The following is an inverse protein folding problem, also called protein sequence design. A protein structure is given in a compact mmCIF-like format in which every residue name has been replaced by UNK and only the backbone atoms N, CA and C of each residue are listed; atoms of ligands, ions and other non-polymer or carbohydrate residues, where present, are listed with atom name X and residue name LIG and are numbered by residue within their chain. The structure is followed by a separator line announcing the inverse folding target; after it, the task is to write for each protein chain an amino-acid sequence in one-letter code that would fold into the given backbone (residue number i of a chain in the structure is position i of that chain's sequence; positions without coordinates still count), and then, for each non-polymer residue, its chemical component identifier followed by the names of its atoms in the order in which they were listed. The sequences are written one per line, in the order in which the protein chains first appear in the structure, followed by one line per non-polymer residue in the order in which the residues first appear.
data_IF_548404890548
#
_entry.id   IF_548404890548
#
_cell.length_a   1.000
_cell.length_b   1.000
_cell.length_c   1.000
_cell.angle_alpha   90.00
_cell.angle_beta   90.00
_cell.angle_gamma   90.00
#
_symmetry.space_group_name_H-M   'P 1'
#
loop_
_entity.id
_entity.type
_entity.pdbx_description
1 polymer ?
#
# COMPACT_ATOMS: atom_id res chain seq x y z
N UNK A 1 25.10 -19.05 24.51
CA UNK A 1 24.27 -19.57 24.30
C UNK A 1 23.99 -19.39 23.04
N UNK A 2 23.45 -20.22 21.76
CA UNK A 2 22.91 -19.34 20.29
C UNK A 2 21.25 -19.10 21.29
N UNK A 3 21.53 -17.13 20.56
CA UNK A 3 20.26 -16.89 20.79
C UNK A 3 19.17 -17.16 19.84
N UNK A 4 18.30 -18.14 19.93
CA UNK A 4 17.30 -19.01 19.37
C UNK A 4 16.96 -17.58 18.51
N UNK A 5 17.07 -18.07 17.07
CA UNK A 5 16.16 -16.85 16.25
C UNK A 5 15.04 -17.32 16.10
N UNK A 6 14.16 -16.18 15.93
CA UNK A 6 12.29 -16.47 15.59
C UNK A 6 12.68 -17.08 14.28
N UNK A 7 12.16 -18.65 13.27
CA UNK A 7 11.89 -18.82 12.41
C UNK A 7 10.48 -18.06 11.94
N UNK A 8 9.68 -17.31 11.09
CA UNK A 8 8.53 -17.28 11.10
C UNK A 8 8.23 -17.60 9.35
N UNK A 9 7.75 -18.59 9.36
CA UNK A 9 7.17 -18.89 7.59
C UNK A 9 6.57 -18.02 7.13
N UNK A 10 6.44 -17.62 5.87
CA UNK A 10 5.79 -16.79 4.77
C UNK A 10 5.42 -17.29 4.18
N UNK A 11 3.77 -16.90 4.20
CA UNK A 11 2.38 -17.33 3.45
C UNK A 11 1.72 -16.68 2.70
N UNK A 12 1.01 -17.13 1.99
CA UNK A 12 0.37 -16.43 1.11
C UNK A 12 -0.55 -15.59 1.13
N UNK A 13 -1.35 -16.09 2.46
CA UNK A 13 -3.20 -15.38 2.90
C UNK A 13 -2.63 -14.20 4.04
N UNK A 14 -3.81 -13.35 3.63
CA UNK A 14 -3.91 -11.65 4.23
C UNK A 14 -3.68 -12.16 5.38
N UNK A 15 -4.75 -13.14 6.10
CA UNK A 15 -4.65 -13.18 7.39
C UNK A 15 -3.24 -13.90 8.42
N UNK A 16 -2.75 -14.26 7.79
CA UNK A 16 -1.32 -14.95 8.15
C UNK A 16 -0.34 -13.67 8.11
N UNK A 17 -0.54 -12.52 7.26
CA UNK A 17 0.31 -11.48 7.66
C UNK A 17 -0.18 -10.55 9.12
N UNK A 18 -1.43 -10.79 9.66
CA UNK A 18 -1.34 -10.01 11.00
C UNK A 18 -0.61 -11.11 12.46
N UNK A 19 -0.77 -12.46 11.77
CA UNK A 19 -0.13 -13.24 12.89
C UNK A 19 0.84 -12.84 12.69
N UNK A 20 2.00 -12.79 11.37
CA UNK A 20 2.89 -12.52 11.71
C UNK A 20 3.72 -11.48 12.47
N UNK A 21 2.89 -9.97 12.29
CA UNK A 21 3.09 -8.72 12.51
C UNK A 21 3.05 -9.06 14.19
N UNK A 22 2.59 -9.26 14.62
CA UNK A 22 2.09 -9.55 15.97
C UNK A 22 2.82 -10.54 16.72
N UNK A 23 3.18 -11.96 16.12
CA UNK A 23 4.63 -12.38 16.58
C UNK A 23 5.56 -11.67 16.72
N UNK A 24 6.01 -10.99 16.04
CA UNK A 24 7.18 -9.97 16.31
C UNK A 24 6.60 -8.68 16.88
N UNK A 25 5.79 -8.22 16.86
CA UNK A 25 5.44 -7.29 18.15
C UNK A 25 5.37 -8.00 19.33
N UNK A 26 4.84 -8.91 20.01
CA UNK A 26 4.64 -9.43 20.98
C UNK A 26 6.37 -10.47 21.53
N UNK A 27 7.06 -10.43 20.33
CA UNK A 27 8.56 -10.74 21.02
C UNK A 27 9.29 -9.95 21.49
N UNK A 28 10.36 -10.06 22.23
CA UNK A 28 11.45 -9.32 22.49
C UNK A 28 12.79 -9.32 21.94
N UNK A 29 12.56 -10.41 20.44
CA UNK A 29 13.31 -10.62 19.77
C UNK A 29 13.71 -9.46 18.84
N UNK A 30 15.12 -9.22 19.11
CA UNK A 30 15.33 -8.08 17.91
C UNK A 30 15.82 -8.82 16.36
N UNK A 31 15.86 -10.09 16.79
CA UNK A 31 16.52 -10.94 15.10
C UNK A 31 15.49 -11.84 14.62
N UNK A 32 14.96 -11.70 13.68
CA UNK A 32 14.06 -12.34 13.02
C UNK A 32 14.26 -13.17 11.82
N UNK A 33 13.90 -14.24 10.95
CA UNK A 33 14.16 -15.36 10.18
C UNK A 33 12.85 -14.93 9.79
N UNK A 34 12.69 -14.25 7.95
CA UNK A 34 11.55 -14.66 7.06
C UNK A 34 11.77 -16.21 6.54
N UNK A 35 11.45 -17.09 6.70
CA UNK A 35 11.49 -18.37 5.83
C UNK A 35 10.45 -18.82 4.73
N UNK A 36 11.01 -18.36 3.36
CA UNK A 36 9.92 -18.51 2.48
C UNK A 36 10.03 -19.47 1.86
N UNK A 37 10.67 -21.10 2.43
CA UNK A 37 10.52 -22.41 2.26
C UNK A 37 9.58 -22.95 1.36
N UNK A 38 8.38 -22.73 1.63
CA UNK A 38 6.92 -23.31 1.68
C UNK A 38 6.33 -21.96 0.59
N UNK A 39 6.78 -21.16 0.43
CA UNK A 39 6.03 -20.10 -0.45
C UNK A 39 5.81 -20.46 -1.99
N UNK A 40 5.00 -20.06 -2.79
CA UNK A 40 4.56 -20.49 -3.99
C UNK A 40 4.14 -19.38 -4.84
N UNK A 41 3.90 -18.49 -3.81
CA UNK A 41 2.81 -17.19 -4.67
C UNK A 41 2.74 -16.23 -3.02
N UNK A 42 3.06 -14.92 -3.70
CA UNK A 42 2.46 -13.89 -2.72
C UNK A 42 1.53 -12.88 -3.49
N UNK A 43 0.51 -12.20 -2.41
CA UNK A 43 -0.18 -11.38 -3.10
C UNK A 43 -0.09 -9.87 -2.85
N UNK A 44 -0.06 -8.75 -2.93
CA UNK A 44 0.30 -7.41 -3.34
C UNK A 44 -0.44 -7.06 -1.63
N UNK A 45 -1.46 -7.19 -1.23
CA UNK A 45 -1.64 -7.04 0.28
C UNK A 45 -1.16 -8.24 1.31
N UNK A 46 -0.22 -8.99 0.77
CA UNK A 46 0.33 -9.58 1.79
C UNK A 46 2.10 -8.88 1.92
N UNK A 47 2.31 -8.50 0.73
CA UNK A 47 4.07 -8.33 0.51
C UNK A 47 4.21 -6.95 0.55
N UNK A 48 2.73 -6.11 0.44
CA UNK A 48 3.68 -4.15 0.50
C UNK A 48 3.36 -3.86 2.08
N UNK A 49 2.39 -4.63 3.07
CA UNK A 49 2.28 -4.20 4.36
C UNK A 49 3.36 -5.20 4.61
N UNK A 50 4.23 -5.98 4.43
CA UNK A 50 5.19 -6.63 5.26
C UNK A 50 6.51 -6.28 4.63
N UNK A 51 6.57 -5.44 3.54
CA UNK A 51 7.86 -5.05 3.28
C UNK A 51 7.57 -3.67 4.33
N UNK A 52 6.48 -2.42 4.44
CA UNK A 52 6.55 -1.44 5.05
C UNK A 52 6.81 -2.09 6.76
N UNK A 53 6.55 -2.87 7.22
CA UNK A 53 6.59 -3.31 8.45
C UNK A 53 7.77 -3.55 8.67
N UNK A 54 8.62 -4.55 8.22
CA UNK A 54 10.27 -4.99 7.80
C UNK A 54 10.89 -3.11 8.10
N UNK A 55 10.39 -2.01 7.30
CA UNK A 55 11.11 -0.68 7.05
C UNK A 55 11.13 -0.37 8.86
N UNK A 56 9.83 -0.60 9.04
CA UNK A 56 9.28 0.62 10.76
C UNK A 56 9.99 -0.21 11.43
N UNK A 57 9.39 -1.58 11.96
CA UNK A 57 9.58 -2.45 13.01
C UNK A 57 10.93 -2.24 13.89
N UNK A 58 12.05 -1.59 13.19
CA UNK A 58 13.65 -1.79 14.10
C UNK A 58 14.01 -2.59 14.23
N UNK A 59 13.09 -3.68 14.25
CA UNK A 59 14.38 -5.04 13.84
C UNK A 59 14.93 -5.90 12.64
N UNK A 60 15.96 -6.33 13.01
CA UNK A 60 16.68 -7.17 12.12
C UNK A 60 16.28 -8.24 11.82
N UNK A 61 15.58 -8.28 10.20
CA UNK A 61 14.88 -9.18 9.35
C UNK A 61 15.52 -9.97 8.29
N UNK A 62 15.74 -11.36 8.71
CA UNK A 62 16.69 -11.87 7.32
C UNK A 62 15.75 -12.66 6.59
N UNK A 63 15.74 -12.80 5.46
CA UNK A 63 15.00 -13.56 4.26
C UNK A 63 15.91 -15.04 3.99
N UNK A 64 15.49 -16.29 3.85
CA UNK A 64 16.11 -17.23 3.86
C UNK A 64 15.29 -18.37 2.99
N UNK A 65 15.36 -19.03 2.43
CA UNK A 65 14.90 -20.49 1.44
C UNK A 65 14.01 -19.84 0.71
N UNK A 66 13.82 -18.76 -0.21
CA UNK A 66 13.12 -18.00 -0.94
C UNK A 66 13.48 -19.10 -2.12
N UNK A 67 12.24 -19.59 -2.67
CA UNK A 67 12.22 -20.14 -4.30
C UNK A 67 13.00 -19.26 -5.13
N UNK A 68 13.25 -19.74 -6.64
CA UNK A 68 13.77 -19.21 -7.27
C UNK A 68 12.92 -18.46 -7.84
N UNK A 69 11.31 -18.87 -8.14
CA UNK A 69 10.34 -18.59 -8.99
C UNK A 69 9.85 -16.62 -7.64
N UNK A 70 9.96 -17.24 -7.08
CA UNK A 70 9.83 -16.06 -5.49
C UNK A 70 10.66 -14.89 -5.94
N UNK A 71 12.23 -15.42 -5.58
CA UNK A 71 12.60 -14.65 -5.81
C UNK A 71 12.78 -13.80 -7.08
N UNK A 72 12.59 -14.58 -8.20
CA UNK A 72 12.37 -13.79 -9.63
C UNK A 72 11.13 -12.82 -9.82
N UNK A 73 10.47 -13.18 -8.70
CA UNK A 73 8.98 -12.05 -8.87
C UNK A 73 9.02 -10.81 -7.50
N UNK A 74 9.81 -11.73 -6.63
CA UNK A 74 10.31 -10.16 -5.52
C UNK A 74 11.08 -8.97 -6.09
N UNK A 75 12.17 -9.63 -6.93
CA UNK A 75 12.98 -8.97 -7.79
C UNK A 75 12.47 -7.95 -8.94
N UNK A 76 11.44 -8.61 -9.44
CA UNK A 76 10.48 -8.10 -10.77
C UNK A 76 9.67 -6.83 -10.12
N UNK A 77 8.93 -6.92 -8.77
CA UNK A 77 8.49 -5.76 -8.18
C UNK A 77 9.26 -4.95 -7.39
N UNK A 78 10.59 -5.07 -7.01
CA UNK A 78 11.25 -4.44 -6.03
C UNK A 78 11.01 -4.44 -4.59
N UNK A 79 10.74 -5.41 -4.18
CA UNK A 79 10.62 -5.62 -2.97
C UNK A 79 11.05 -5.31 -1.79
N UNK A 80 12.61 -4.97 -2.15
CA UNK A 80 13.69 -4.36 -1.47
C UNK A 80 13.28 -3.09 -0.38
N UNK A 81 13.17 -2.03 -1.46
CA UNK A 81 12.76 -0.79 -1.39
C UNK A 81 11.44 -0.10 -1.91
N UNK A 82 11.52 -0.65 -3.05
CA UNK A 82 10.34 0.30 -3.95
C UNK A 82 11.54 0.59 -4.90
N UNK A 83 10.41 1.08 -5.85
CA UNK A 83 11.19 2.08 -6.92
C UNK A 83 10.99 3.81 -6.40
N UNK A 84 12.07 4.22 -6.06
CA UNK A 84 12.10 5.56 -5.47
C UNK A 84 11.49 6.48 -6.64
N UNK A 85 10.58 6.86 -6.77
CA UNK A 85 9.55 7.77 -8.08
C UNK A 85 10.45 9.49 -8.34
N UNK A 86 10.89 9.60 -6.91
CA UNK A 86 11.53 11.24 -7.10
C UNK A 86 12.76 11.22 -7.46
N UNK A 87 13.28 9.48 -7.45
CA UNK A 87 14.69 10.15 -7.95
C UNK A 87 14.90 9.47 -9.24
N UNK A 88 13.76 9.27 -10.17
CA UNK A 88 14.34 8.63 -11.52
C UNK A 88 13.61 10.24 -12.37
N UNK A 89 14.65 10.16 -13.20
CA UNK A 89 14.44 11.90 -14.06
C UNK A 89 13.48 11.79 -15.30
N UNK A 90 13.21 10.94 -15.49
CA UNK A 90 11.98 10.71 -16.09
C UNK A 90 10.89 9.43 -16.16
N UNK A 91 10.20 9.82 -15.02
CA UNK A 91 9.16 9.22 -14.09
C UNK A 91 7.81 8.45 -15.61
N UNK A 92 8.14 9.62 -15.95
CA UNK A 92 6.38 9.33 -17.10
C UNK A 92 7.11 8.29 -17.52
N UNK A 93 8.14 8.16 -18.08
CA UNK A 93 8.59 7.29 -19.42
C UNK A 93 8.95 5.75 -18.62
N UNK A 94 9.37 5.76 -17.25
CA UNK A 94 9.44 4.79 -16.89
C UNK A 94 8.34 4.05 -16.13
N UNK A 95 7.24 4.55 -15.76
CA UNK A 95 5.88 4.29 -16.22
C UNK A 95 5.05 3.79 -17.05
N UNK A 96 5.52 4.75 -18.24
CA UNK A 96 4.75 4.22 -19.52
C UNK A 96 5.16 2.68 -20.15
N UNK A 97 6.08 2.29 -19.16
CA UNK A 97 6.79 0.96 -19.86
C UNK A 97 5.59 -0.34 -18.97
N UNK A 98 5.23 0.11 -18.22
CA UNK A 98 3.97 -0.70 -17.40
C UNK A 98 2.66 -0.82 -17.83
N UNK A 99 2.21 0.68 -19.02
CA UNK A 99 0.96 0.68 -19.83
C UNK A 99 0.28 -0.75 -19.75
N UNK A 100 1.29 -2.09 -20.49
CA UNK A 100 0.79 -2.71 -21.24
C UNK A 100 1.66 -4.12 -20.77
N UNK A 101 1.95 -4.12 -18.87
CA UNK A 101 2.30 -5.01 -18.03
C UNK A 101 1.06 -5.45 -17.33
N UNK A 102 1.14 -6.54 -16.73
CA UNK A 102 -0.18 -7.11 -16.20
C UNK A 102 0.37 -6.56 -14.55
N UNK A 103 1.26 -5.61 -14.53
CA UNK A 103 1.44 -5.03 -13.05
C UNK A 103 2.27 -3.75 -12.44
N UNK A 104 2.33 -3.38 -11.86
CA UNK A 104 2.72 -1.86 -11.22
C UNK A 104 4.06 -2.53 -10.36
N UNK A 105 5.15 -1.76 -10.29
CA UNK A 105 5.93 -2.76 -9.09
C UNK A 105 5.87 -1.96 -8.38
N UNK A 106 6.31 -2.15 -7.01
CA UNK A 106 6.41 -1.25 -6.32
C UNK A 106 6.87 -0.05 -5.64
N UNK A 107 6.01 0.97 -6.17
CA UNK A 107 6.13 2.98 -6.43
C UNK A 107 6.44 3.08 -5.17
N UNK A 108 7.76 3.22 -4.69
CA UNK A 108 7.76 4.69 -3.72
C UNK A 108 7.67 5.97 -3.58
N UNK A 109 6.05 6.63 -3.78
CA UNK A 109 6.41 8.24 -4.07
C UNK A 109 6.51 9.33 -3.09
N UNK A 110 6.84 10.56 -3.19
CA UNK A 110 6.80 11.10 -1.64
C UNK A 110 5.28 11.49 -1.42
N UNK A 111 5.11 11.53 -0.28
CA UNK A 111 3.80 11.57 0.17
C UNK A 111 3.84 13.57 0.51
N UNK A 112 3.39 14.41 -0.57
CA UNK A 112 3.83 15.80 -0.91
C UNK A 112 2.77 16.20 -1.84
N UNK A 113 2.12 17.51 -2.14
CA UNK A 113 1.19 18.12 -3.22
C UNK A 113 1.88 18.62 -4.28
N UNK A 114 3.19 18.85 -3.66
CA UNK A 114 4.53 19.17 -4.96
C UNK A 114 4.54 18.20 -5.95
N UNK A 115 4.10 17.30 -6.19
CA UNK A 115 4.83 16.23 -7.37
C UNK A 115 3.61 15.39 -7.61
N UNK A 116 2.23 16.17 -8.22
CA UNK A 116 1.60 15.98 -8.96
C UNK A 116 1.55 14.99 -9.96
N UNK A 117 2.80 15.25 -10.80
CA UNK A 117 3.30 14.84 -12.31
C UNK A 117 3.46 13.51 -12.01
N UNK A 118 3.70 12.80 -10.68
CA UNK A 118 4.57 11.52 -10.34
C UNK A 118 2.99 10.45 -9.85
N UNK A 119 1.49 11.28 -8.99
CA UNK A 119 0.55 11.08 -8.79
C UNK A 119 0.22 10.70 -10.08
N UNK A 120 -0.18 11.92 -11.28
CA UNK A 120 -1.12 11.36 -12.43
C UNK A 120 -0.01 10.31 -13.43
N UNK A 121 1.24 10.35 -13.11
CA UNK A 121 1.55 9.19 -14.08
C UNK A 121 1.03 7.83 -13.38
N UNK A 122 1.02 7.56 -11.72
CA UNK A 122 0.69 6.25 -11.58
C UNK A 122 -0.74 6.19 -11.83
N UNK A 123 -1.65 7.20 -11.60
CA UNK A 123 -2.68 7.13 -12.05
C UNK A 123 -3.43 6.25 -13.30
N UNK A 124 -2.44 6.78 -14.93
CA UNK A 124 -2.93 7.04 -15.96
C UNK A 124 -2.35 5.05 -16.20
N UNK A 125 -1.13 4.91 -15.92
CA UNK A 125 -0.55 3.97 -15.76
C UNK A 125 -2.11 2.37 -14.99
N UNK A 126 -2.63 2.87 -13.78
CA UNK A 126 -3.57 2.18 -13.49
C UNK A 126 -4.22 1.82 -14.15
N UNK A 127 -5.15 3.30 -14.55
CA UNK A 127 -6.23 3.39 -15.65
C UNK A 127 -5.81 2.75 -16.62
N UNK A 128 -4.56 2.83 -17.12
CA UNK A 128 -4.30 2.20 -18.60
C UNK A 128 -4.60 0.35 -18.16
N UNK A 129 -4.43 -0.44 -17.19
CA UNK A 129 -3.71 -1.28 -16.70
C UNK A 129 -5.54 -1.86 -17.24
N UNK A 130 -6.41 -1.27 -16.08
CA UNK A 130 -7.94 -1.39 -15.92
C UNK A 130 -8.61 -1.98 -17.43
N UNK A 131 -8.37 -0.49 -18.20
CA UNK A 131 -8.93 -0.71 -19.25
C UNK A 131 -8.78 -1.72 -20.53
N UNK A 132 -7.19 -1.91 -20.48
CA UNK A 132 -6.84 -2.89 -21.70
C UNK A 132 -6.95 -4.34 -21.52
N UNK A 133 -7.15 -4.34 -19.41
CA UNK A 133 -6.58 -5.73 -19.06
C UNK A 133 -8.10 -6.12 -18.90
N UNK A 134 -8.96 -5.52 -18.01
CA UNK A 134 -10.02 -5.75 -17.33
C UNK A 134 -11.40 -5.30 -18.71
N UNK A 135 -11.30 -4.75 -19.11
CA UNK A 135 -12.01 -4.01 -20.19
C UNK A 135 -13.08 -3.02 -19.53
N UNK A 136 -12.79 -2.51 -18.43
CA UNK A 136 -13.53 -1.19 -17.52
C UNK A 136 -13.46 -0.23 -18.14
N UNK A 137 -15.02 0.18 -18.86
CA UNK A 137 -15.37 1.50 -19.50
C UNK A 137 -16.30 2.50 -18.81
N UNK A 138 -16.02 3.60 -19.05
CA UNK A 138 -17.66 4.57 -18.67
C UNK A 138 -17.41 4.92 -17.38
N UNK A 139 -18.56 4.70 -16.51
CA UNK A 139 -18.63 5.36 -15.11
C UNK A 139 -17.79 4.48 -13.90
N UNK A 140 -17.52 3.48 -14.61
CA UNK A 140 -16.82 2.21 -13.05
C UNK A 140 -14.97 2.69 -13.38
N UNK A 141 -14.91 3.29 -14.69
CA UNK A 141 -13.70 3.26 -14.61
C UNK A 141 -13.36 5.15 -13.63
N UNK A 142 -14.27 5.70 -14.16
CA UNK A 142 -14.31 7.10 -13.52
C UNK A 142 -14.61 6.77 -12.18
N UNK A 143 -15.00 6.11 -11.72
CA UNK A 143 -15.55 5.94 -10.26
C UNK A 143 -13.93 5.29 -9.43
N UNK A 144 -13.34 3.62 -10.44
CA UNK A 144 -12.35 3.41 -10.24
C UNK A 144 -10.84 4.47 -9.49
N UNK A 145 -10.71 5.81 -10.52
CA UNK A 145 -9.56 6.36 -11.07
C UNK A 145 -10.18 7.36 -9.86
N UNK A 146 -11.45 8.13 -9.59
CA UNK A 146 -11.35 8.93 -8.17
C UNK A 146 -11.22 8.31 -7.24
N UNK A 147 -11.68 6.88 -6.98
CA UNK A 147 -11.47 6.18 -5.56
C UNK A 147 -9.70 6.41 -5.38
N UNK A 148 -8.63 5.65 -6.31
CA UNK A 148 -7.27 5.16 -6.42
C UNK A 148 -6.61 7.29 -6.02
N UNK A 149 -7.25 8.42 -6.94
CA UNK A 149 -6.74 9.12 -6.82
C UNK A 149 -7.11 9.99 -5.23
N UNK A 150 -8.07 10.03 -4.77
CA UNK A 150 -8.73 9.85 -3.18
C UNK A 150 -7.88 8.97 -2.00
N UNK A 151 -7.34 8.61 -2.55
CA UNK A 151 -6.73 7.01 -1.69
C UNK A 151 -4.84 7.56 -1.12
N UNK A 152 -4.65 8.62 -2.46
CA UNK A 152 -3.38 8.77 -2.60
C UNK A 152 -3.10 9.98 -2.09
N UNK A 153 -4.24 10.86 -2.41
CA UNK A 153 -4.77 12.44 -1.90
C UNK A 153 -4.74 12.08 -0.39
N UNK A 154 -5.22 11.18 0.44
CA UNK A 154 -5.62 10.43 1.82
C UNK A 154 -4.08 10.55 2.48
N UNK A 155 -3.43 10.14 1.71
CA UNK A 155 -1.62 9.83 2.30
C UNK A 155 -1.34 11.16 2.11
N UNK A 156 -1.21 11.82 1.05
CA UNK A 156 -0.58 13.39 1.16
C UNK A 156 -1.15 14.11 2.37
N UNK A 157 -2.66 14.29 2.90
CA UNK A 157 -2.90 15.08 3.26
C UNK A 157 -3.31 14.81 4.62
N UNK A 158 -3.15 13.19 5.01
CA UNK A 158 -3.51 12.74 6.49
C UNK A 158 -2.54 12.08 7.09
N UNK A 159 -1.95 11.80 6.46
CA UNK A 159 -0.65 10.37 7.12
C UNK A 159 0.40 10.81 7.93
N UNK A 160 0.47 11.79 7.42
CA UNK A 160 1.81 12.41 8.24
C UNK A 160 3.11 12.06 7.61
N UNK A 161 3.04 11.03 6.66
CA UNK A 161 4.69 10.24 6.15
C UNK A 161 5.03 11.31 5.30
N UNK A 162 6.32 10.58 4.89
CA UNK A 162 7.26 11.35 3.95
C UNK A 162 6.76 10.41 2.47
N UNK A 163 6.15 9.24 2.46
CA UNK A 163 6.41 8.37 1.78
C UNK A 163 4.98 7.82 1.63
N UNK A 164 4.26 7.41 0.47
CA UNK A 164 3.53 6.68 -0.02
C UNK A 164 3.97 5.11 -0.56
N UNK A 165 2.94 4.15 -1.10
CA UNK A 165 3.97 2.99 -1.77
C UNK A 165 2.29 2.89 -2.63
N UNK A 166 2.54 2.32 -3.49
CA UNK A 166 1.64 1.57 -4.36
C UNK A 166 2.03 -0.09 -5.13
N UNK A 167 1.80 -0.73 -4.89
CA UNK A 167 1.61 -2.07 -5.60
C UNK A 167 0.33 -2.97 -6.91
N UNK A 168 0.38 -3.19 -7.99
CA UNK A 168 -0.77 -4.02 -8.44
C UNK A 168 -0.44 -4.90 -9.53
N UNK A 169 -1.41 -5.63 -9.21
CA UNK A 169 -1.01 -7.22 -9.83
C UNK A 169 -2.42 -7.94 -10.49
N UNK A 170 -2.15 -7.53 -11.83
CA UNK A 170 -3.93 -8.26 -12.41
C UNK A 170 -3.50 -9.73 -13.02
N UNK A 171 -4.69 -10.60 -12.42
CA UNK A 171 -4.29 -12.00 -12.57
C UNK A 171 -5.97 -12.31 -13.94
N UNK A 172 -4.61 -12.54 -14.97
CA UNK A 172 -5.44 -13.19 -16.38
C UNK A 172 -6.76 -14.30 -16.13
N UNK A 173 -6.08 -15.48 -15.45
CA UNK A 173 -7.07 -16.40 -15.12
C UNK A 173 -8.46 -15.97 -14.08
N UNK A 174 -8.18 -15.05 -13.46
CA UNK A 174 -9.55 -15.16 -12.33
C UNK A 174 -9.48 -13.45 -13.00
N UNK A 175 -9.49 -12.74 -13.94
CA UNK A 175 -9.99 -11.37 -14.14
C UNK A 175 -10.11 -11.07 -13.67
N UNK A 176 -9.31 -10.43 -12.38
CA UNK A 176 -9.23 -9.40 -11.62
C UNK A 176 -7.76 -8.93 -11.11
N UNK A 177 -7.66 -7.57 -10.54
CA UNK A 177 -6.30 -6.90 -10.50
C UNK A 177 -6.60 -6.74 -8.23
N UNK A 178 -5.78 -6.61 -8.16
CA UNK A 178 -5.19 -6.50 -6.82
C UNK A 178 -4.52 -5.31 -6.75
N UNK A 179 -5.01 -3.87 -6.34
CA UNK A 179 -3.92 -2.63 -5.88
C UNK A 179 -4.01 -2.56 -4.37
N UNK A 180 -3.18 -2.61 -4.39
CA UNK A 180 -2.18 -2.10 -3.11
C UNK A 180 -1.83 -0.94 -2.68
N UNK A 181 -2.69 0.33 -1.97
CA UNK A 181 -1.82 1.40 -1.91
C UNK A 181 -1.68 1.43 -0.61
N UNK A 182 -0.65 1.87 0.37
CA UNK A 182 -0.29 1.87 1.61
C UNK A 182 0.97 3.11 2.06
N UNK A 183 0.83 3.48 3.11
CA UNK A 183 1.60 4.66 3.86
C UNK A 183 2.36 3.92 5.54
N UNK A 184 3.51 4.36 5.64
CA UNK A 184 3.78 4.18 6.86
C UNK A 184 3.23 5.45 8.01
N UNK A 185 2.69 6.12 7.80
CA UNK A 185 2.21 7.18 8.77
C UNK A 185 1.11 7.39 10.27
N UNK A 186 0.46 8.36 10.54
CA UNK A 186 -0.58 8.14 11.53
C UNK A 186 -1.68 7.02 10.92
N UNK A 187 -2.59 6.62 11.64
CA UNK A 187 -3.25 5.62 11.57
C UNK A 187 -4.62 6.91 10.95
N UNK A 188 -5.49 6.32 10.62
CA UNK A 188 -6.90 7.57 10.80
C UNK A 188 -7.60 7.53 12.32
N UNK A 189 -7.33 6.62 12.86
CA UNK A 189 -7.51 7.86 14.55
C UNK A 189 -6.54 8.24 15.19
N UNK A 190 -4.97 8.16 14.21
CA UNK A 190 -4.08 9.23 14.72
C UNK A 190 -4.55 10.44 14.26
N UNK A 191 -4.98 10.51 13.11
CA UNK A 191 -5.35 12.22 12.56
C UNK A 191 -6.56 12.58 13.54
N UNK A 192 -7.27 11.57 14.19
CA UNK A 192 -8.57 11.98 14.21
C UNK A 192 -8.11 12.81 16.46
N UNK A 193 -7.20 11.69 16.26
CA UNK A 193 -6.54 12.04 17.80
C UNK A 193 -5.95 13.59 17.67
N UNK A 194 -5.21 14.03 16.71
CA UNK A 194 -4.58 14.82 16.45
C UNK A 194 -5.39 16.33 15.94
N UNK A 195 -6.14 16.00 15.50
CA UNK A 195 -7.19 17.64 14.71
C UNK A 195 -8.10 17.54 16.63
N UNK A 196 -8.14 16.68 17.69
CA UNK A 196 -8.79 16.85 18.63
C UNK A 196 -10.31 16.45 18.64
N UNK A 197 -10.14 15.62 17.93
CA UNK A 197 -11.91 15.07 17.77
C UNK A 197 -12.41 14.50 18.91
N UNK A 198 -13.21 14.59 19.70
CA UNK A 198 -14.00 13.73 21.03
C UNK A 198 -14.34 13.01 20.73
N UNK A 199 -14.09 11.61 21.30
CA UNK A 199 -15.27 10.43 21.18
C UNK A 199 -15.02 9.52 20.33
N UNK A 200 -13.59 9.42 20.02
CA UNK A 200 -13.46 8.91 19.06
C UNK A 200 -11.81 8.06 19.67
N UNK A 201 -12.04 7.04 20.17
CA UNK A 201 -11.56 6.68 20.95
C UNK A 201 -10.52 5.11 20.83
N UNK A 202 -10.95 4.55 19.32
CA UNK A 202 -10.41 3.64 18.77
C UNK A 202 -10.55 2.91 16.76
N UNK A 203 -9.73 2.37 16.24
CA UNK A 203 -9.36 2.16 15.39
C UNK A 203 -10.81 1.84 14.00
N UNK A 204 -11.93 1.51 15.19
CA UNK A 204 -13.29 1.43 14.29
C UNK A 204 -14.08 2.07 14.75
N UNK A 205 -14.20 3.33 15.54
CA UNK A 205 -14.72 4.33 15.60
C UNK A 205 -14.16 5.32 14.46
N UNK A 206 -13.09 5.10 14.11
CA UNK A 206 -12.05 6.04 13.79
C UNK A 206 -12.80 5.95 12.10
N UNK A 207 -12.76 4.27 11.79
CA UNK A 207 -13.18 3.98 10.20
C UNK A 207 -14.01 4.21 10.16
N UNK A 208 -15.49 3.97 10.88
CA UNK A 208 -17.04 4.58 10.88
C UNK A 208 -17.37 6.29 10.43
N UNK A 209 -16.50 6.75 11.09
CA UNK A 209 -16.57 8.49 10.98
C UNK A 209 -15.92 8.69 9.93
N UNK A 210 -14.89 8.09 9.79
CA UNK A 210 -14.01 8.69 8.03
C UNK A 210 -15.61 8.05 6.87
N UNK A 211 -16.15 7.30 6.98
CA UNK A 211 -17.19 6.65 6.42
C UNK A 211 -18.41 7.31 6.11
N UNK A 212 -18.74 8.19 7.74
CA UNK A 212 -20.09 9.05 7.53
C UNK A 212 -19.28 10.59 6.93
N UNK A 213 -17.89 10.91 6.59
CA UNK A 213 -17.54 12.13 6.24
C UNK A 213 -17.61 13.06 6.88
N UNK A 214 -16.93 12.56 8.40
CA UNK A 214 -16.15 13.47 9.38
C UNK A 214 -15.03 13.67 8.92
N UNK A 215 -14.71 14.70 8.44
CA UNK A 215 -13.23 15.57 8.29
C UNK A 215 -12.34 15.95 8.99
N UNK A 216 -11.20 15.66 9.46
CA UNK A 216 -9.71 16.34 9.95
C UNK A 216 -9.54 17.61 9.40
N UNK A 217 -9.88 17.77 7.90
CA UNK A 217 -9.23 18.91 7.38
C UNK A 217 -10.38 20.06 8.01
N UNK A 218 -9.19 21.43 8.14
CA UNK A 218 -9.77 22.58 8.59
C UNK A 218 -10.03 23.38 6.90
N UNK A 219 -10.67 22.85 6.17
CA UNK A 219 -10.97 23.77 4.75
C UNK A 219 -12.48 24.06 4.58
N UNK A 220 -12.52 25.19 4.14
CA UNK A 220 -13.84 25.75 3.70
C UNK A 220 -14.83 24.72 3.76
N UNK A 221 -15.93 24.98 3.69
CA UNK A 221 -17.36 23.89 3.81
C UNK A 221 -17.34 23.29 2.68
N UNK A 222 -17.07 23.95 1.81
CA UNK A 222 -17.45 23.16 0.18
C UNK A 222 -15.86 21.97 -0.19
N UNK A 223 -15.14 22.12 0.93
CA UNK A 223 -13.99 21.30 0.43
C UNK A 223 -13.74 20.05 1.75
N UNK A 224 -14.55 20.32 2.27
CA UNK A 224 -14.96 19.42 3.99
C UNK A 224 -15.79 18.47 3.23
N UNK A 225 -16.20 18.18 1.97
CA UNK A 225 -16.71 17.34 1.73
C UNK A 225 -15.78 15.33 2.16
N UNK A 226 -16.35 15.20 2.69
CA UNK A 226 -15.76 13.89 3.46
C UNK A 226 -16.27 12.97 2.49
N UNK A 227 -15.72 11.85 2.44
CA UNK A 227 -15.32 10.59 1.79
C UNK A 227 -17.54 10.60 1.84
N UNK A 228 -17.99 10.21 0.66
CA UNK A 228 -18.84 9.21 0.90
C UNK A 228 -20.65 10.07 0.65
N UNK A 229 -20.60 10.73 -0.26
CA UNK A 229 -21.99 10.57 -0.86
C UNK A 229 -21.77 9.64 -1.99
N UNK A 230 -21.92 8.20 -1.39
CA UNK A 230 -21.87 7.15 -2.44
C UNK A 230 -23.64 7.39 -2.72
N UNK A 231 -23.83 7.66 -3.96
CA UNK A 231 -25.42 8.24 -3.75
C UNK A 231 -26.03 6.99 -3.56
N UNK A 232 -27.40 7.69 -2.98
CA UNK A 232 -28.61 7.33 -2.90
C UNK A 232 -28.96 7.13 -4.30
#
# INVERSE_FOLDING_TARGET
MPKSVNDIRIGEAFNHLFRIILQMERSNDEDFIWNFKQTSFITPFFILPLMLYRDKCGKSISCINIPDGVRYYLDTINFDHGTIADKIDDFHSYMEVYSDKRYIPIINFPACKTKDDIKNNILSVAENIMVKQLSIAGDIRKALSYMLAETIDNITEHSECDRGYIFAQYYPTKKYIDICIADNGISILGSYIKAGKEGITNDVEALKNAGTGISTKNLPDAENRGYGQIGR
#
